data_IF_909803217924
#
_entry.id   IF_909803217924
#
_cell.length_a   1.000
_cell.length_b   1.000
_cell.length_c   1.000
_cell.angle_alpha   90.00
_cell.angle_beta   90.00
_cell.angle_gamma   90.00
#
_symmetry.space_group_name_H-M   'P 1'
#
loop_
_entity.id
_entity.type
_entity.pdbx_description
1 polymer ?
#
# COMPACT_ATOMS: atom_id res chain seq x y z
N UNK A 1 8.83 0.73 -10.98
CA UNK A 1 7.77 -0.15 -10.76
C UNK A 1 8.64 -1.46 -10.62
N UNK A 2 8.15 -2.26 -9.70
CA UNK A 2 9.20 -3.55 -9.70
C UNK A 2 8.40 -5.01 -9.96
N UNK A 3 9.23 -5.81 -10.99
CA UNK A 3 8.69 -7.00 -11.22
C UNK A 3 8.67 -8.06 -10.16
N UNK A 4 7.28 -8.18 -9.59
CA UNK A 4 7.22 -9.04 -8.37
C UNK A 4 7.79 -10.76 -8.49
N UNK A 5 8.02 -11.24 -7.71
CA UNK A 5 8.19 -12.89 -8.28
C UNK A 5 8.20 -13.72 -7.14
N UNK A 6 6.94 -14.81 -7.63
CA UNK A 6 6.26 -15.13 -8.74
C UNK A 6 5.86 -14.14 -8.78
N UNK A 7 5.26 -13.84 -10.23
CA UNK A 7 4.89 -12.55 -10.66
C UNK A 7 2.66 -12.79 -10.69
N UNK A 8 2.67 -13.89 -10.32
CA UNK A 8 1.38 -14.08 -10.19
C UNK A 8 0.87 -13.62 -8.52
N UNK A 9 2.20 -13.10 -7.79
CA UNK A 9 1.38 -12.72 -6.48
C UNK A 9 1.87 -11.18 -6.40
N UNK A 10 1.46 -10.45 -7.83
CA UNK A 10 1.22 -9.11 -7.95
C UNK A 10 0.07 -8.97 -8.89
N UNK A 11 -1.39 -8.32 -8.59
CA UNK A 11 -1.58 -7.30 -9.69
C UNK A 11 -1.07 -7.15 -11.02
N UNK A 12 -1.46 -7.15 -12.24
CA UNK A 12 -0.20 -7.20 -13.45
C UNK A 12 1.39 -7.65 -13.34
N UNK A 13 1.28 -8.24 -12.34
CA UNK A 13 2.72 -8.71 -12.45
C UNK A 13 4.01 -7.83 -11.78
N UNK A 14 3.34 -6.48 -11.55
CA UNK A 14 4.52 -5.74 -10.76
C UNK A 14 3.26 -4.98 -9.82
N UNK A 15 4.47 -4.70 -8.74
CA UNK A 15 4.23 -3.51 -8.04
C UNK A 15 4.57 -2.48 -7.40
N UNK A 16 5.04 -1.04 -7.21
CA UNK A 16 5.24 0.35 -7.04
C UNK A 16 5.91 -0.08 -5.38
N UNK A 17 6.93 0.49 -5.42
CA UNK A 17 8.12 0.74 -4.46
C UNK A 17 8.89 2.21 -4.23
N UNK A 18 9.63 2.59 -2.80
CA UNK A 18 9.92 4.05 -3.31
C UNK A 18 11.30 3.62 -4.12
N UNK A 19 11.59 5.05 -4.99
CA UNK A 19 12.89 4.58 -5.61
C UNK A 19 14.37 4.76 -5.15
N UNK A 20 14.56 5.18 -3.65
CA UNK A 20 15.23 4.72 -2.81
C UNK A 20 14.60 4.61 -1.49
N UNK A 21 15.80 3.87 -0.59
CA UNK A 21 15.41 4.08 0.98
C UNK A 21 15.30 5.46 2.15
N UNK A 22 15.67 6.19 1.66
CA UNK A 22 16.39 7.40 1.79
C UNK A 22 15.07 9.03 1.87
N UNK A 23 14.16 8.75 1.24
CA UNK A 23 13.08 9.51 0.57
C UNK A 23 11.69 8.99 0.75
N UNK A 24 10.73 9.90 1.07
CA UNK A 24 9.43 9.04 1.02
C UNK A 24 8.81 9.01 -0.39
N UNK A 25 7.84 8.06 -1.38
CA UNK A 25 7.63 8.02 -2.70
C UNK A 25 5.81 8.24 -2.50
N UNK A 26 5.82 9.26 -3.50
CA UNK A 26 4.23 9.02 -3.48
C UNK A 26 3.15 8.95 -5.03
N UNK A 27 2.22 8.18 -4.75
CA UNK A 27 1.33 7.67 -6.30
C UNK A 27 0.13 8.09 -5.77
N UNK A 28 -1.01 8.44 -6.91
CA UNK A 28 -1.90 9.26 -6.79
C UNK A 28 -2.47 9.08 -8.30
N UNK A 29 -3.77 8.45 -8.21
CA UNK A 29 -4.77 8.61 -9.25
C UNK A 29 -6.21 9.28 -9.12
N UNK A 30 -6.52 9.51 -10.21
CA UNK A 30 -8.45 10.24 -10.07
C UNK A 30 -8.83 9.21 -10.40
N UNK A 31 -10.38 9.35 -9.53
CA UNK A 31 -11.33 8.47 -9.28
C UNK A 31 -12.56 8.64 -9.72
N UNK A 32 -13.07 8.08 -11.07
CA UNK A 32 -13.95 8.03 -11.97
C UNK A 32 -15.03 6.82 -11.41
N UNK A 33 -15.50 6.71 -10.09
CA UNK A 33 -16.74 6.24 -9.36
C UNK A 33 -17.28 6.80 -8.95
N UNK A 34 -18.77 6.49 -9.26
CA UNK A 34 -20.20 7.92 -8.25
C UNK A 34 -19.81 7.94 -7.55
N UNK A 35 -20.35 9.15 -6.58
CA UNK A 35 -20.41 9.73 -5.48
C UNK A 35 -21.06 8.69 -4.88
N UNK A 36 -20.69 8.55 -3.17
CA UNK A 36 -20.99 7.65 -2.69
C UNK A 36 -20.14 6.91 -1.42
N UNK A 37 -20.04 6.07 -0.83
CA UNK A 37 -19.41 5.67 0.19
C UNK A 37 -18.95 4.24 0.22
N UNK A 38 -17.88 4.07 0.17
CA UNK A 38 -16.74 2.88 -0.08
C UNK A 38 -16.15 2.66 0.81
N UNK A 39 -15.79 0.83 0.85
CA UNK A 39 -14.37 0.62 1.77
C UNK A 39 -13.17 0.44 0.68
N UNK A 40 -12.75 1.33 1.20
CA UNK A 40 -11.38 1.71 0.26
C UNK A 40 -10.19 0.63 1.06
N UNK A 41 -9.50 0.07 0.08
CA UNK A 41 -8.53 -1.37 0.52
C UNK A 41 -6.95 -1.00 -0.20
N UNK A 42 -5.85 -1.03 0.64
CA UNK A 42 -4.78 -1.03 0.39
C UNK A 42 -3.98 -2.32 0.30
N UNK A 43 -3.59 -2.86 -1.09
CA UNK A 43 -3.03 -4.46 -0.80
C UNK A 43 -1.68 -3.79 -1.57
N UNK A 44 -0.72 -4.66 -0.50
CA UNK A 44 0.73 -4.05 0.26
C UNK A 44 1.29 -5.42 0.63
N UNK A 45 2.73 -4.96 0.82
CA UNK A 45 3.84 -6.22 1.37
C UNK A 45 4.24 -5.97 2.28
N UNK A 46 4.46 -6.12 2.83
CA UNK A 46 4.76 -6.42 4.75
C UNK A 46 6.56 -7.35 4.67
N UNK A 47 7.44 -6.90 4.35
CA UNK A 47 8.51 -7.45 4.52
C UNK A 47 9.04 -7.09 5.76
N UNK A 48 10.14 -8.41 6.68
CA UNK A 48 10.46 -8.15 7.46
C UNK A 48 11.92 -7.83 7.67
N UNK A 49 12.27 -6.55 6.58
CA UNK A 49 13.37 -6.07 5.90
C UNK A 49 13.72 -4.18 6.92
N UNK A 50 12.28 -4.14 7.51
CA UNK A 50 12.37 -2.69 7.94
C UNK A 50 10.89 -2.67 8.55
N UNK A 51 10.31 -1.64 9.03
CA UNK A 51 9.22 -1.84 9.10
C UNK A 51 8.54 0.16 8.72
N UNK A 52 8.28 -0.30 7.14
CA UNK A 52 7.91 0.98 6.41
C UNK A 52 6.10 1.32 6.68
N UNK A 53 6.18 2.54 6.68
CA UNK A 53 4.97 3.35 7.16
C UNK A 53 4.06 3.41 5.39
N UNK A 54 2.85 3.61 5.70
CA UNK A 54 1.99 4.38 4.71
C UNK A 54 0.75 5.12 5.01
N UNK A 55 0.59 6.25 4.16
CA UNK A 55 -0.60 6.93 4.87
C UNK A 55 -1.09 7.06 3.91
N UNK A 56 -3.07 7.12 3.46
CA UNK A 56 -3.55 7.36 2.25
C UNK A 56 -4.35 8.65 2.44
N UNK A 57 -4.47 9.42 1.90
CA UNK A 57 -5.50 10.16 0.99
C UNK A 57 -6.58 10.45 -0.07
N UNK A 58 -7.69 10.57 0.35
CA UNK A 58 -8.60 11.21 -0.39
C UNK A 58 -8.82 12.76 -0.34
N UNK A 59 -8.37 13.11 -1.77
CA UNK A 59 -7.75 14.54 -1.81
C UNK A 59 -7.13 15.19 -0.62
N UNK A 60 -7.20 16.56 -0.13
CA UNK A 60 -6.52 16.60 1.08
C UNK A 60 -6.97 15.78 2.78
N UNK A 61 -7.96 15.34 2.45
CA UNK A 61 -8.39 14.41 3.88
C UNK A 61 -7.41 12.93 4.20
N UNK A 62 -7.48 13.26 5.16
CA UNK A 62 -7.03 11.49 5.74
C UNK A 62 -7.47 10.54 5.90
N UNK A 63 -7.70 9.28 4.79
CA UNK A 63 -7.93 8.20 5.29
C UNK A 63 -7.53 7.40 6.52
N UNK A 64 -5.83 7.33 6.60
CA UNK A 64 -5.56 6.47 7.69
C UNK A 64 -4.08 6.48 7.32
N UNK A 65 -3.55 5.78 8.58
CA UNK A 65 -2.17 5.50 8.42
C UNK A 65 -1.64 4.45 8.79
N UNK A 66 -0.86 3.54 8.36
CA UNK A 66 -0.42 2.38 9.17
C UNK A 66 0.76 1.94 8.72
N UNK A 67 1.41 0.78 10.10
CA UNK A 67 2.62 0.57 9.29
C UNK A 67 3.10 -0.97 9.16
N UNK A 68 4.05 -1.62 8.38
CA UNK A 68 4.39 -3.01 8.23
C UNK A 68 5.05 -3.61 9.25
N UNK A 69 4.07 -3.94 9.84
CA UNK A 69 4.44 -4.87 11.38
C UNK A 69 4.29 -5.76 11.79
N UNK A 70 3.60 -6.91 10.79
CA UNK A 70 2.77 -8.11 11.29
C UNK A 70 3.85 -9.24 12.14
N UNK A 71 4.78 -9.07 11.81
CA UNK A 71 5.57 -10.11 12.52
C UNK A 71 5.62 -9.81 14.03
N UNK A 72 5.38 -8.44 14.43
CA UNK A 72 5.57 -8.16 16.01
C UNK A 72 4.20 -8.16 16.69
N UNK A 73 3.03 -7.75 15.67
CA UNK A 73 1.74 -7.57 15.90
C UNK A 73 0.88 -8.94 15.59
N UNK A 74 0.91 -9.80 14.77
CA UNK A 74 -0.11 -10.78 14.44
C UNK A 74 1.27 -12.27 14.45
N UNK A 75 2.52 -12.03 14.95
CA UNK A 75 3.48 -13.49 14.59
C UNK A 75 3.92 -13.86 13.18
N UNK A 76 3.27 -13.03 12.17
CA UNK A 76 3.77 -13.44 11.01
C UNK A 76 5.16 -14.11 11.10
N UNK A 77 5.47 -14.85 10.03
CA UNK A 77 6.86 -15.35 9.98
C UNK A 77 7.46 -14.26 9.05
N UNK A 78 8.78 -14.48 9.75
CA UNK A 78 9.40 -12.85 8.80
C UNK A 78 9.87 -13.77 7.18
N UNK A 79 9.71 -12.92 5.94
CA UNK A 79 10.01 -12.86 5.40
C UNK A 79 10.59 -11.54 4.28
N UNK A 80 11.32 -11.49 3.64
CA UNK A 80 12.10 -11.09 3.24
C UNK A 80 11.38 -10.57 1.69
N UNK A 81 10.71 -11.51 0.65
CA UNK A 81 10.64 -11.37 -0.46
C UNK A 81 8.97 -10.03 -0.96
N UNK A 82 8.90 -9.62 -1.86
CA UNK A 82 7.76 -9.16 -2.52
C UNK A 82 7.02 -10.12 -2.80
N UNK A 83 6.12 -11.09 -2.39
CA UNK A 83 5.80 -11.97 -2.47
C UNK A 83 4.49 -12.93 -2.19
N UNK A 84 3.60 -14.03 -2.53
CA UNK A 84 2.60 -14.13 -1.50
C UNK A 84 2.72 -14.48 -0.05
N UNK A 85 3.71 -14.76 0.54
CA UNK A 85 3.78 -14.94 1.62
C UNK A 85 3.98 -13.27 2.85
N UNK A 86 4.16 -12.15 2.07
CA UNK A 86 4.56 -11.19 2.30
C UNK A 86 2.89 -9.93 2.21
N UNK A 87 2.55 -10.62 1.38
CA UNK A 87 1.30 -9.79 0.31
C UNK A 87 0.19 -9.48 1.57
N UNK A 88 -0.20 -8.53 2.31
CA UNK A 88 -1.75 -8.03 2.96
C UNK A 88 -2.44 -6.95 2.52
N UNK A 89 -3.34 -7.35 3.42
CA UNK A 89 -4.49 -5.76 3.03
C UNK A 89 -5.00 -4.99 4.47
N UNK A 90 -4.55 -3.72 4.64
CA UNK A 90 -5.77 -2.99 5.63
C UNK A 90 -6.82 -2.71 4.33
N UNK A 91 -8.16 -2.35 5.13
CA UNK A 91 -9.06 -1.74 4.70
C UNK A 91 -9.65 -0.74 5.43
N UNK A 92 -9.73 0.40 5.14
CA UNK A 92 -10.89 1.60 5.36
C UNK A 92 -12.09 1.69 5.15
N UNK A 93 -13.23 1.49 6.39
CA UNK A 93 -14.34 1.83 5.79
C UNK A 93 -15.33 3.01 6.06
N UNK A 94 -16.36 3.13 5.16
CA UNK A 94 -17.39 4.64 5.10
C UNK A 94 -16.76 5.38 4.65
N UNK A 95 -15.32 5.36 3.56
CA UNK A 95 -14.98 6.33 3.03
C UNK A 95 -15.43 6.80 2.39
N UNK A 96 -16.47 8.14 2.34
CA UNK A 96 -16.95 9.17 1.54
C UNK A 96 -16.00 9.91 0.06
N UNK A 97 -16.46 8.77 -0.92
CA UNK A 97 -15.84 8.84 -2.43
C UNK A 97 -16.66 10.32 -3.46
N UNK A 98 -16.21 11.24 -3.86
CA UNK A 98 -16.94 11.77 -5.09
C UNK A 98 -16.34 11.93 -6.24
N UNK A 99 -17.00 12.09 -6.91
CA UNK A 99 -16.50 11.69 -8.13
C UNK A 99 -15.51 12.87 -8.98
N UNK A 100 -14.27 12.20 -9.24
CA UNK A 100 -13.54 12.80 -9.91
C UNK A 100 -12.35 13.02 -8.54
N UNK A 101 -12.89 12.84 -7.07
CA UNK A 101 -11.74 12.84 -6.07
C UNK A 101 -10.23 12.45 -6.46
N UNK A 102 -9.18 12.60 -6.08
CA UNK A 102 -7.69 12.35 -6.20
C UNK A 102 -7.52 11.09 -5.11
N UNK A 103 -7.04 10.12 -5.45
CA UNK A 103 -6.59 9.14 -4.27
C UNK A 103 -4.97 9.08 -4.29
N UNK A 104 -4.15 9.41 -3.13
CA UNK A 104 -3.23 9.15 -2.88
C UNK A 104 -2.26 8.76 -1.91
N UNK A 105 -1.51 7.90 -1.91
CA UNK A 105 -0.85 7.06 -1.10
C UNK A 105 0.87 7.85 -1.14
N UNK A 106 1.30 7.96 0.37
CA UNK A 106 2.66 8.14 0.42
C UNK A 106 3.32 7.30 1.51
N UNK A 107 4.09 6.53 0.78
CA UNK A 107 5.26 5.38 1.43
C UNK A 107 6.11 5.61 2.28
N UNK A 108 6.84 5.53 3.08
CA UNK A 108 8.22 6.07 3.78
C UNK A 108 8.78 4.41 4.00
N UNK A 109 10.00 4.08 3.63
CA UNK A 109 10.42 3.32 3.10
C UNK A 109 11.06 3.30 4.66
N UNK A 110 11.81 2.11 5.35
CA UNK A 110 12.26 1.85 6.48
C UNK A 110 13.51 0.44 6.24
N UNK A 111 14.56 1.10 6.76
CA UNK A 111 15.15 0.16 6.82
C UNK A 111 15.73 -0.54 5.41
N UNK A 112 15.03 -1.93 4.59
CA UNK A 112 15.46 -2.09 3.64
C UNK A 112 14.39 -2.84 3.03
N UNK A 113 13.07 -2.25 3.36
CA UNK A 113 12.08 -2.65 2.99
C UNK A 113 11.02 -1.15 2.11
N UNK A 114 11.08 -1.28 0.93
CA UNK A 114 11.05 0.06 0.11
C UNK A 114 9.50 0.39 0.01
N UNK A 115 8.64 0.24 0.96
CA UNK A 115 7.37 0.79 0.99
C UNK A 115 6.25 -0.05 0.23
N UNK A 116 6.12 -1.28 -0.49
CA UNK A 116 6.12 -1.90 -1.90
C UNK A 116 4.35 -2.05 -1.62
N UNK A 117 3.50 -1.42 -2.60
CA UNK A 117 2.11 -1.29 -2.86
C UNK A 117 1.95 -2.30 -3.93
N UNK A 118 0.68 -3.04 -4.12
CA UNK A 118 0.03 -3.51 -5.30
C UNK A 118 -0.46 -2.85 -5.92
N UNK A 119 -1.86 -2.80 -5.36
CA UNK A 119 -3.23 -2.14 -5.95
C UNK A 119 -3.53 -1.35 -4.48
N UNK A 120 -4.54 -0.82 -4.20
CA UNK A 120 -5.85 -0.04 -4.16
C UNK A 120 -7.08 -0.43 -4.46
N UNK A 121 -8.36 -0.96 -3.96
CA UNK A 121 -9.47 -1.53 -4.43
C UNK A 121 -10.44 -0.26 -3.55
N UNK A 122 -11.68 -0.09 -4.15
CA UNK A 122 -12.39 0.93 -4.09
C UNK A 122 -14.10 0.01 -3.91
#
# INVERSE_FOLDING_TARGET
>A
PYRVHPFEAASGSHCIVTADNSTEGTASTKLEFETGTYNVAVNYYDQALGNATWTLYLDDDLVGEWKGDHEYILGKAPSQYIDGQTATRITFKGVHVENGSTLRIVGKPDGQEPAPVDYISI
#
